data_IF_625583240761
#
_entry.id   IF_625583240761
#
_cell.length_a   1.000
_cell.length_b   1.000
_cell.length_c   1.000
_cell.angle_alpha   90.00
_cell.angle_beta   90.00
_cell.angle_gamma   90.00
#
_symmetry.space_group_name_H-M   'P 1'
#
loop_
_entity.id
_entity.type
_entity.pdbx_description
1 polymer ?
#
# COMPACT_ATOMS: atom_id res chain seq x y z
N UNK A 1 -21.04 14.54 17.58
CA UNK A 1 -20.23 15.53 18.60
C UNK A 1 -20.08 16.96 17.78
N UNK A 2 -18.93 17.63 17.05
CA UNK A 2 -18.93 18.59 15.90
C UNK A 2 -19.74 19.11 15.91
N UNK A 3 -20.63 18.29 15.05
CA UNK A 3 -22.75 18.88 14.18
C UNK A 3 -23.67 19.29 15.60
N UNK A 4 -23.05 18.76 16.47
CA UNK A 4 -23.89 18.73 17.83
C UNK A 4 -24.08 20.16 18.16
N UNK A 5 -22.65 20.43 18.53
CA UNK A 5 -21.87 21.88 18.71
C UNK A 5 -22.49 23.16 18.05
N UNK A 6 -22.30 22.91 16.69
CA UNK A 6 -22.54 23.69 15.85
C UNK A 6 -24.18 23.77 15.51
N UNK A 7 -24.98 22.56 16.05
CA UNK A 7 -26.20 22.66 16.20
C UNK A 7 -26.90 23.99 17.56
N UNK A 8 -26.21 23.15 19.02
CA UNK A 8 -26.53 24.50 19.89
C UNK A 8 -25.97 25.92 19.59
N UNK A 9 -25.07 25.96 18.65
CA UNK A 9 -24.73 27.69 18.07
C UNK A 9 -25.64 27.91 17.00
N UNK A 10 -26.04 27.17 16.29
CA UNK A 10 -27.56 27.64 15.80
C UNK A 10 -28.36 28.40 16.30
N UNK A 11 -28.68 27.36 17.45
CA UNK A 11 -29.99 27.29 18.33
C UNK A 11 -29.65 28.53 19.24
N UNK A 12 -28.80 29.05 19.63
CA UNK A 12 -28.12 30.45 20.67
C UNK A 12 -28.24 31.69 19.70
N UNK A 13 -27.51 31.32 18.22
CA UNK A 13 -27.95 32.44 17.43
C UNK A 13 -29.12 32.84 17.07
N UNK A 14 -30.25 32.05 16.78
CA UNK A 14 -31.35 32.58 16.52
C UNK A 14 -32.34 32.90 18.03
N UNK A 15 -31.78 32.83 19.25
CA UNK A 15 -32.34 33.34 20.18
C UNK A 15 -31.61 34.62 20.45
N UNK A 16 -30.28 35.08 19.87
CA UNK A 16 -29.99 36.11 20.14
C UNK A 16 -30.22 37.32 18.87
N UNK A 17 -28.46 37.27 18.05
CA UNK A 17 -28.40 38.28 16.96
C UNK A 17 -28.64 37.44 15.60
N UNK A 18 -29.73 37.37 15.06
CA UNK A 18 -29.97 36.25 13.40
C UNK A 18 -28.59 37.11 12.46
N UNK A 19 -27.76 38.25 12.21
CA UNK A 19 -26.77 38.40 11.52
C UNK A 19 -25.71 37.28 12.15
N UNK A 20 -25.51 36.89 13.66
CA UNK A 20 -24.58 35.87 13.98
C UNK A 20 -24.77 34.21 13.13
N UNK A 21 -25.77 34.40 12.85
CA UNK A 21 -25.87 33.12 11.95
C UNK A 21 -25.00 32.79 10.95
N UNK A 22 -25.10 33.45 9.60
CA UNK A 22 -24.12 33.52 8.90
C UNK A 22 -23.25 33.32 9.14
N UNK A 23 -22.15 33.82 10.12
CA UNK A 23 -20.89 33.61 11.11
C UNK A 23 -20.56 32.13 11.39
N UNK A 24 -22.25 31.84 11.99
CA UNK A 24 -21.89 30.24 12.50
C UNK A 24 -22.00 29.61 11.45
N UNK A 25 -22.49 29.16 10.20
CA UNK A 25 -22.53 28.80 8.87
C UNK A 25 -21.17 28.69 8.37
N UNK A 26 -20.64 29.95 8.48
CA UNK A 26 -19.01 30.65 7.88
C UNK A 26 -18.37 29.48 8.41
N UNK A 27 -18.47 29.51 10.01
CA UNK A 27 -17.22 28.49 10.43
C UNK A 27 -17.31 26.96 10.38
N UNK A 28 -18.64 26.70 10.60
CA UNK A 28 -18.85 25.20 10.05
C UNK A 28 -18.60 24.52 8.85
N UNK A 29 -18.43 25.33 7.88
CA UNK A 29 -18.13 25.55 6.65
C UNK A 29 -16.70 24.69 6.30
N UNK A 30 -15.76 26.06 7.65
CA UNK A 30 -14.43 26.17 7.28
C UNK A 30 -14.21 25.13 8.26
N UNK A 31 -14.72 24.45 9.26
CA UNK A 31 -13.79 23.82 9.99
C UNK A 31 -14.35 22.22 9.74
N UNK A 32 -15.21 21.68 8.95
CA UNK A 32 -15.37 20.73 8.14
C UNK A 32 -14.69 20.51 6.98
N UNK A 33 -14.50 21.71 5.89
CA UNK A 33 -13.01 21.61 5.06
C UNK A 33 -11.82 21.44 5.76
N UNK A 34 -11.23 21.74 6.80
CA UNK A 34 -10.33 22.20 7.65
C UNK A 34 -10.20 20.23 7.87
N UNK A 35 -10.78 19.66 8.75
CA UNK A 35 -10.97 18.39 8.58
C UNK A 35 -11.05 17.29 7.72
N UNK A 36 -11.99 17.53 6.52
CA UNK A 36 -11.90 16.30 5.36
C UNK A 36 -9.75 17.25 5.03
N UNK A 37 -9.64 18.16 5.07
CA UNK A 37 -8.01 18.49 4.45
C UNK A 37 -6.85 17.75 5.26
N UNK A 38 -7.17 17.73 6.57
CA UNK A 38 -6.54 17.22 7.26
C UNK A 38 -6.37 15.13 7.52
N UNK A 39 -7.51 15.00 7.31
CA UNK A 39 -7.68 13.54 6.78
C UNK A 39 -6.98 12.97 5.70
N UNK A 40 -7.33 14.16 4.68
CA UNK A 40 -6.58 13.63 3.40
C UNK A 40 -4.72 13.51 3.38
N UNK A 41 -4.39 14.59 4.27
CA UNK A 41 -2.76 14.56 4.46
C UNK A 41 -2.39 13.52 5.10
N UNK A 42 -3.02 12.94 6.33
CA UNK A 42 -3.27 11.88 7.17
C UNK A 42 -3.16 10.99 6.14
N UNK A 43 -4.10 10.43 5.56
CA UNK A 43 -3.85 9.20 4.69
C UNK A 43 -2.72 9.32 3.74
N UNK A 44 -2.34 10.55 3.11
CA UNK A 44 -1.03 10.57 2.14
C UNK A 44 0.13 10.44 2.88
N UNK A 45 0.50 10.87 4.10
CA UNK A 45 1.31 10.59 5.14
C UNK A 45 1.96 9.13 5.41
N UNK A 46 0.38 8.36 5.63
CA UNK A 46 0.48 7.01 5.74
C UNK A 46 0.93 6.31 4.48
N UNK A 47 -0.11 6.60 3.64
CA UNK A 47 0.70 5.91 2.40
C UNK A 47 2.16 6.32 2.23
N UNK A 48 3.14 7.08 1.68
CA UNK A 48 4.27 7.37 1.79
C UNK A 48 5.45 6.62 3.07
N UNK A 49 4.37 6.32 4.23
CA UNK A 49 5.47 5.82 4.99
C UNK A 49 5.61 4.77 5.00
N UNK A 50 3.98 3.61 4.21
CA UNK A 50 3.67 2.49 3.94
C UNK A 50 4.64 2.25 2.46
N UNK A 51 4.84 3.13 1.37
CA UNK A 51 5.25 2.95 0.55
C UNK A 51 6.62 1.78 0.19
N UNK A 52 7.66 2.20 0.93
CA UNK A 52 8.87 1.36 1.14
C UNK A 52 8.73 0.11 1.21
N UNK A 53 7.58 -0.40 2.45
CA UNK A 53 7.59 -1.65 2.56
C UNK A 53 6.64 -2.27 1.86
N UNK A 54 5.60 -1.79 1.04
CA UNK A 54 4.76 -2.36 -0.18
C UNK A 54 6.03 -2.13 -1.23
N UNK A 55 6.53 -1.54 -1.71
CA UNK A 55 7.45 -1.75 -2.90
C UNK A 55 8.56 -2.75 -2.72
N UNK A 56 8.95 -2.79 -1.19
CA UNK A 56 9.79 -4.04 -0.81
C UNK A 56 9.34 -5.33 -1.22
N UNK A 57 7.46 -5.77 -0.64
CA UNK A 57 7.26 -6.64 -0.95
C UNK A 57 6.88 -7.20 -1.80
N UNK A 58 6.79 -6.21 -2.91
CA UNK A 58 6.24 -6.16 -4.56
C UNK A 58 7.61 -6.87 -5.19
N UNK A 59 8.97 -6.16 -4.81
CA UNK A 59 9.80 -6.92 -5.13
C UNK A 59 10.17 -8.14 -5.27
N UNK A 60 10.00 -8.40 -3.79
CA UNK A 60 10.45 -9.97 -3.57
C UNK A 60 9.37 -10.68 -4.43
N UNK A 61 8.31 -10.89 -4.44
CA UNK A 61 7.02 -11.15 -4.92
C UNK A 61 7.37 -11.22 -6.39
N UNK A 62 8.13 -10.25 -6.98
CA UNK A 62 8.33 -10.54 -8.61
C UNK A 62 9.36 -11.46 -8.62
N UNK A 63 10.52 -11.01 -7.85
CA UNK A 63 11.68 -12.04 -8.17
C UNK A 63 11.58 -13.52 -7.82
N UNK A 64 10.57 -13.88 -6.56
CA UNK A 64 9.95 -14.99 -6.85
C UNK A 64 9.00 -16.00 -7.61
N UNK A 65 8.01 -14.92 -7.76
CA UNK A 65 6.98 -15.42 -8.95
C UNK A 65 6.86 -14.13 -10.20
N UNK A 66 7.24 -14.44 -10.85
CA UNK A 66 7.41 -13.45 -12.30
C UNK A 66 6.31 -13.73 -12.58
N UNK A 67 5.52 -12.23 -13.57
CA UNK A 67 4.44 -12.37 -13.63
C UNK A 67 2.97 -12.99 -12.51
N UNK A 68 3.40 -13.07 -11.49
CA UNK A 68 2.54 -13.83 -10.58
C UNK A 68 2.47 -15.34 -10.94
N UNK A 69 3.26 -16.26 -11.20
CA UNK A 69 3.34 -17.81 -11.67
C UNK A 69 4.52 -17.76 -11.34
N UNK A 70 5.06 -19.25 -11.55
CA UNK A 70 6.34 -19.95 -11.22
C UNK A 70 7.33 -19.60 -11.93
N UNK A 71 8.82 -19.74 -11.39
CA UNK A 71 9.97 -18.93 -12.44
C UNK A 71 9.85 -19.84 -13.30
N UNK A 72 9.11 -21.49 -13.22
CA UNK A 72 10.01 -22.48 -14.28
C UNK A 72 8.63 -21.91 -15.25
N UNK A 73 7.65 -21.81 -14.95
CA UNK A 73 6.61 -21.16 -16.08
C UNK A 73 6.60 -20.01 -16.83
N UNK A 74 8.15 -19.08 -17.07
CA UNK A 74 7.75 -18.10 -17.72
C UNK A 74 9.73 -18.23 -17.84
N UNK A 75 10.89 -18.35 -17.26
CA UNK A 75 12.10 -18.31 -17.31
C UNK A 75 12.47 -19.56 -18.51
N UNK A 76 13.55 -19.19 -19.65
CA UNK A 76 14.14 -19.99 -20.25
C UNK A 76 15.09 -20.74 -19.88
N UNK A 77 15.55 -22.03 -19.68
CA UNK A 77 16.70 -22.45 -19.38
C UNK A 77 18.24 -21.54 -19.94
N UNK A 78 17.97 -21.56 -20.96
CA UNK A 78 19.42 -20.52 -21.89
C UNK A 78 19.79 -19.58 -20.91
N UNK A 79 18.82 -18.85 -20.36
CA UNK A 79 18.95 -17.44 -19.58
C UNK A 79 19.83 -17.83 -18.51
N UNK A 80 19.22 -18.90 -17.72
CA UNK A 80 20.43 -19.20 -16.55
C UNK A 80 21.85 -19.69 -17.02
N UNK A 81 21.23 -20.58 -18.26
CA UNK A 81 22.77 -21.27 -18.74
C UNK A 81 23.76 -20.14 -19.05
N UNK A 82 23.47 -19.63 -19.18
CA UNK A 82 23.94 -18.14 -20.05
C UNK A 82 24.99 -17.36 -18.98
N UNK A 83 24.00 -17.18 -17.57
CA UNK A 83 24.89 -17.20 -16.23
C UNK A 83 25.83 -17.81 -15.43
N UNK A 84 25.05 -19.02 -15.87
CA UNK A 84 25.43 -19.96 -14.87
C UNK A 84 26.71 -20.85 -15.56
N UNK A 85 26.91 -20.71 -16.60
CA UNK A 85 27.71 -21.98 -17.49
C UNK A 85 27.61 -23.17 -17.26
N UNK A 86 28.83 -23.48 -17.70
CA UNK A 86 28.58 -26.00 -17.39
C UNK A 86 28.27 -26.37 -15.80
N UNK A 87 28.19 -25.34 -15.06
CA UNK A 87 27.70 -25.53 -13.49
C UNK A 87 26.82 -25.83 -12.96
N UNK A 88 25.85 -24.93 -14.26
CA UNK A 88 24.10 -25.30 -13.50
C UNK A 88 23.39 -26.54 -13.77
N UNK A 89 24.45 -27.53 -14.84
CA UNK A 89 23.38 -28.79 -14.99
C UNK A 89 23.50 -29.28 -13.70
N UNK A 90 24.97 -29.54 -13.12
CA UNK A 90 25.63 -30.53 -11.86
C UNK A 90 24.84 -30.05 -10.54
N UNK A 91 24.71 -28.80 -10.73
CA UNK A 91 24.54 -28.30 -9.55
C UNK A 91 22.69 -28.49 -9.24
N UNK A 92 22.24 -28.51 -10.56
CA UNK A 92 20.71 -28.69 -10.69
C UNK A 92 20.48 -30.13 -10.21
N UNK A 93 21.24 -31.39 -10.87
CA UNK A 93 21.13 -32.44 -10.56
C UNK A 93 21.50 -32.74 -8.98
N UNK A 94 22.34 -32.09 -8.25
CA UNK A 94 22.99 -32.77 -6.92
C UNK A 94 21.47 -32.38 -6.12
N UNK A 95 21.13 -31.24 -5.91
CA UNK A 95 20.24 -30.34 -5.08
C UNK A 95 18.83 -30.57 -5.71
N UNK A 96 18.26 -30.98 -6.84
CA UNK A 96 16.89 -31.14 -7.09
C UNK A 96 16.32 -33.06 -6.40
N UNK A 97 15.56 -33.11 -5.69
CA UNK A 97 14.91 -33.92 -5.35
C UNK A 97 12.99 -34.25 -5.80
N UNK A 98 13.17 -34.61 -6.90
CA UNK A 98 12.19 -34.77 -7.35
C UNK A 98 10.78 -34.91 -6.71
N UNK A 99 10.91 -36.07 -5.73
CA UNK A 99 9.92 -36.45 -4.82
C UNK A 99 9.37 -36.06 -3.44
N UNK A 100 10.28 -34.82 -3.52
CA UNK A 100 10.50 -33.99 -2.38
C UNK A 100 8.94 -33.76 -2.38
N UNK A 101 8.32 -32.93 -3.26
CA UNK A 101 7.45 -32.25 -3.43
C UNK A 101 7.20 -30.62 -2.39
N UNK A 102 8.47 -30.34 -2.62
CA UNK A 102 8.51 -28.83 -1.93
C UNK A 102 9.33 -27.93 -3.20
N UNK A 103 8.83 -26.88 -2.26
CA UNK A 103 9.85 -25.45 -3.13
C UNK A 103 11.39 -25.89 -2.75
N UNK A 104 12.32 -25.59 -4.03
CA UNK A 104 13.39 -25.84 -4.32
C UNK A 104 13.73 -23.89 -4.15
N UNK A 105 14.53 -23.54 -3.46
CA UNK A 105 15.31 -22.20 -2.92
C UNK A 105 16.82 -22.29 -3.53
N UNK A 106 17.60 -21.72 -4.48
CA UNK A 106 18.85 -22.04 -5.15
C UNK A 106 19.20 -20.48 -5.38
N UNK A 107 20.38 -20.37 -3.68
CA UNK A 107 20.91 -19.10 -3.75
C UNK A 107 22.40 -19.12 -4.46
N UNK A 108 22.62 -18.47 -5.23
CA UNK A 108 23.91 -18.40 -5.82
C UNK A 108 24.81 -17.26 -5.46
#
# INVERSE_FOLDING_TARGET
HLEDQFKSLYELAEKTDKSFLGAVKAQEVKQKKGLDNLEKRLLMAQKRKLKDHVMRMTEIQNELFPNQSLQERNLNFSELYLELGEDFIPMLKDTLKPLKLEFLVLTH
#
